data_IF_092720786958
#
_entry.id   IF_092720786958
#
_cell.length_a   1.000
_cell.length_b   1.000
_cell.length_c   1.000
_cell.angle_alpha   90.00
_cell.angle_beta   90.00
_cell.angle_gamma   90.00
#
_symmetry.space_group_name_H-M   'P 1'
#
loop_
_entity.id
_entity.type
_entity.pdbx_description
1 polymer ?
#
# COMPACT_ATOMS: atom_id res chain seq x y z
N UNK A 1 -16.38 17.14 4.93
CA UNK A 1 -15.70 16.38 3.72
C UNK A 1 -14.53 15.80 4.57
N UNK A 2 -13.92 14.30 4.25
CA UNK A 2 -12.82 13.86 4.58
C UNK A 2 -11.82 13.84 3.48
N UNK A 3 -10.81 13.95 3.07
CA UNK A 3 -9.67 13.37 2.39
C UNK A 3 -8.38 12.78 2.95
N UNK A 4 -8.25 12.09 1.72
CA UNK A 4 -6.98 11.39 2.63
C UNK A 4 -6.25 11.43 1.04
N UNK A 5 -4.65 11.85 1.04
CA UNK A 5 -3.91 11.72 -0.11
C UNK A 5 -2.87 10.62 -0.32
N UNK A 6 -3.17 9.79 -1.44
CA UNK A 6 -2.05 8.69 -1.56
C UNK A 6 -1.16 8.93 -2.81
N UNK A 7 0.25 8.30 -2.34
CA UNK A 7 1.36 8.60 -3.39
C UNK A 7 1.86 7.42 -3.74
N UNK A 8 1.63 6.93 -5.11
CA UNK A 8 2.35 4.99 -5.30
C UNK A 8 3.61 5.30 -5.47
N UNK A 9 4.24 3.93 -5.41
CA UNK A 9 5.74 3.97 -6.34
C UNK A 9 6.90 4.57 -5.74
N UNK A 10 6.84 5.22 -4.61
CA UNK A 10 8.37 5.61 -3.81
C UNK A 10 8.75 4.02 -3.57
N UNK A 11 10.03 4.50 -3.84
CA UNK A 11 10.86 3.02 -3.92
C UNK A 11 12.42 3.90 -4.21
N UNK A 12 13.67 3.17 -4.23
CA UNK A 12 14.88 3.43 -4.66
C UNK A 12 14.86 4.22 -5.35
N UNK A 13 14.40 4.38 -6.65
CA UNK A 13 14.15 5.07 -7.67
C UNK A 13 13.62 6.70 -7.18
N UNK A 14 13.23 6.77 -6.42
CA UNK A 14 12.48 8.28 -6.16
C UNK A 14 13.89 8.53 -5.43
N UNK A 15 13.85 10.24 -5.71
CA UNK A 15 14.72 11.51 -5.12
C UNK A 15 13.96 11.88 -4.13
N UNK A 16 14.39 12.72 -3.11
CA UNK A 16 13.57 13.60 -2.24
C UNK A 16 13.21 15.14 -2.87
N UNK A 17 13.52 15.46 -4.18
CA UNK A 17 13.77 16.98 -4.88
C UNK A 17 12.23 16.30 -5.64
N UNK A 18 12.42 15.41 -6.20
CA UNK A 18 11.05 14.69 -6.69
C UNK A 18 9.78 14.93 -5.77
N UNK A 19 10.12 14.33 -4.52
CA UNK A 19 8.75 14.22 -3.74
C UNK A 19 8.59 15.65 -3.20
N UNK A 20 9.22 16.51 -3.31
CA UNK A 20 9.37 17.72 -2.74
C UNK A 20 8.43 18.26 -3.60
N UNK A 21 9.21 18.06 -4.83
CA UNK A 21 8.30 19.38 -6.10
C UNK A 21 6.84 18.94 -6.00
N UNK A 22 6.39 18.01 -5.40
CA UNK A 22 4.81 17.70 -5.86
C UNK A 22 4.17 17.80 -4.79
N UNK A 23 5.14 17.72 -3.27
CA UNK A 23 4.20 17.95 -2.12
C UNK A 23 4.54 19.28 -1.41
N UNK A 24 5.84 19.76 -1.40
CA UNK A 24 6.70 20.68 -0.45
C UNK A 24 5.29 21.80 0.58
N UNK A 25 4.46 22.22 -0.69
CA UNK A 25 3.71 22.90 0.03
C UNK A 25 2.24 22.43 0.24
N UNK A 26 2.42 20.95 0.27
CA UNK A 26 1.25 20.02 0.39
C UNK A 26 1.40 19.32 2.25
N UNK A 27 2.58 19.05 2.34
CA UNK A 27 2.44 18.12 3.88
C UNK A 27 2.27 18.75 4.68
N UNK A 28 2.47 20.63 4.89
CA UNK A 28 2.00 21.04 5.96
C UNK A 28 0.67 21.68 6.27
N UNK A 29 -0.19 20.70 5.03
CA UNK A 29 -1.47 21.14 5.08
C UNK A 29 -2.28 19.80 5.62
N UNK A 30 -1.55 18.99 5.21
CA UNK A 30 -2.12 17.31 5.20
C UNK A 30 -1.29 16.03 5.03
N UNK A 31 -1.09 15.18 5.95
CA UNK A 31 -0.25 14.03 5.74
C UNK A 31 -0.58 13.61 4.71
N UNK A 32 0.66 13.32 3.63
CA UNK A 32 0.39 11.93 2.05
C UNK A 32 1.04 10.70 2.68
N UNK A 33 0.06 9.54 2.39
CA UNK A 33 0.42 8.49 2.43
C UNK A 33 1.51 7.95 1.03
N UNK A 34 2.43 7.95 1.74
CA UNK A 34 3.29 7.15 0.71
C UNK A 34 3.12 5.69 0.25
N UNK A 35 2.79 5.33 -0.35
CA UNK A 35 2.76 3.62 -0.34
C UNK A 35 4.27 3.37 -0.91
N UNK A 36 5.42 2.84 -0.47
CA UNK A 36 6.87 2.49 -0.30
C UNK A 36 6.68 1.03 -0.64
N UNK A 37 7.78 1.10 -2.20
CA UNK A 37 8.24 0.02 -2.53
C UNK A 37 9.47 -0.50 -1.89
N UNK A 38 9.48 -2.10 -1.41
CA UNK A 38 10.95 -2.26 -0.54
C UNK A 38 12.26 -2.62 -1.18
N UNK A 39 11.97 -3.09 -1.90
CA UNK A 39 13.08 -3.98 -3.45
C UNK A 39 12.68 -3.91 -4.12
N UNK A 40 12.45 -2.67 -4.65
CA UNK A 40 11.80 -2.46 -6.27
C UNK A 40 12.97 -3.05 -7.33
N UNK A 41 12.10 -3.62 -8.90
CA UNK A 41 12.69 -4.51 -9.85
C UNK A 41 12.56 -3.21 -10.57
N UNK A 42 13.67 -3.02 -11.72
CA UNK A 42 13.75 -2.22 -12.69
C UNK A 42 13.04 -2.65 -13.93
N UNK A 43 11.59 -2.60 -13.83
CA UNK A 43 10.51 -2.74 -15.34
C UNK A 43 10.16 -1.73 -16.53
N UNK A 44 9.51 -1.58 -17.01
CA UNK A 44 9.59 -0.64 -18.25
C UNK A 44 8.63 0.42 -17.21
N UNK A 45 8.53 1.64 -16.52
CA UNK A 45 7.79 2.68 -15.90
C UNK A 45 8.62 4.18 -16.03
N UNK A 46 7.88 5.26 -16.35
CA UNK A 46 8.83 6.66 -16.87
C UNK A 46 9.28 6.73 -15.24
N UNK A 47 9.06 6.62 -14.11
CA UNK A 47 9.37 6.57 -13.08
C UNK A 47 10.67 6.03 -12.59
N UNK A 48 11.38 5.12 -13.65
CA UNK A 48 12.23 4.20 -13.38
C UNK A 48 13.49 4.57 -14.45
N UNK A 49 14.65 4.89 -14.44
CA UNK A 49 15.54 5.36 -15.44
C UNK A 49 15.64 3.90 -16.69
N UNK A 50 15.79 4.21 -17.73
CA UNK A 50 15.89 3.47 -18.61
C UNK A 50 16.56 2.07 -18.54
N UNK A 51 18.31 2.59 -18.36
CA UNK A 51 19.07 1.71 -17.73
C UNK A 51 18.87 0.66 -16.78
N UNK A 52 18.08 0.50 -15.94
CA UNK A 52 17.90 0.18 -15.46
C UNK A 52 16.38 -1.22 -15.43
N UNK A 53 15.57 -1.22 -16.84
CA UNK A 53 14.21 -1.84 -17.28
C UNK A 53 15.02 -2.79 -17.56
N UNK A 54 14.52 -4.20 -17.25
CA UNK A 54 14.44 -5.42 -17.68
C UNK A 54 16.17 -5.70 -16.73
N UNK A 55 16.71 -4.89 -15.84
CA UNK A 55 17.80 -5.58 -15.30
C UNK A 55 17.72 -6.63 -14.80
N UNK A 56 16.64 -7.21 -14.16
CA UNK A 56 16.20 -8.74 -13.10
C UNK A 56 16.81 -8.18 -11.87
N UNK A 57 17.31 -7.13 -11.83
CA UNK A 57 18.21 -6.67 -10.19
C UNK A 57 17.08 -5.87 -9.59
N UNK A 58 17.09 -6.61 -7.93
CA UNK A 58 16.42 -5.99 -6.62
C UNK A 58 17.38 -4.43 -6.18
N UNK A 59 16.16 -3.71 -6.49
CA UNK A 59 16.89 -2.23 -5.33
C UNK A 59 16.50 -2.12 -4.12
N UNK A 60 17.04 -2.09 -3.11
CA UNK A 60 16.96 -2.27 -1.46
C UNK A 60 16.72 -1.17 -1.35
N UNK A 61 15.29 -0.45 -0.91
CA UNK A 61 15.31 1.15 -0.76
C UNK A 61 16.36 1.67 0.02
N UNK A 62 17.12 1.31 1.25
CA UNK A 62 18.49 1.24 1.84
C UNK A 62 19.35 1.85 0.93
N UNK A 63 19.44 1.37 -0.03
CA UNK A 63 20.64 1.78 -0.94
C UNK A 63 20.31 3.05 -1.47
N UNK A 64 19.58 4.20 -1.05
CA UNK A 64 19.14 5.78 -1.28
C UNK A 64 19.25 6.15 -0.27
N UNK A 65 20.14 6.24 0.37
CA UNK A 65 20.48 6.74 1.36
C UNK A 65 19.96 8.19 1.92
N UNK A 66 19.78 9.19 0.74
CA UNK A 66 19.20 10.07 1.31
C UNK A 66 17.74 10.20 0.84
N UNK A 67 17.29 9.25 0.40
CA UNK A 67 15.33 9.20 0.49
C UNK A 67 14.97 8.88 1.74
N UNK A 68 15.75 7.63 1.77
CA UNK A 68 15.94 7.27 3.70
C UNK A 68 15.83 8.25 4.39
N UNK A 69 16.76 9.03 4.67
CA UNK A 69 17.22 10.45 5.80
C UNK A 69 16.05 11.40 5.45
N UNK A 70 15.29 11.34 3.96
CA UNK A 70 14.50 12.17 4.10
C UNK A 70 12.63 11.90 4.38
N UNK A 71 12.72 10.68 4.03
CA UNK A 71 11.78 9.88 4.64
C UNK A 71 11.39 10.07 5.95
N UNK A 72 12.49 9.50 6.84
CA UNK A 72 12.29 9.54 8.10
C UNK A 72 12.21 11.02 8.59
N UNK A 73 12.89 11.87 8.32
CA UNK A 73 12.56 13.41 8.89
C UNK A 73 10.98 13.63 8.39
N UNK A 74 10.55 13.77 7.39
CA UNK A 74 8.83 13.48 7.21
C UNK A 74 7.85 12.68 8.21
N UNK A 75 8.49 11.50 8.20
CA UNK A 75 7.70 10.81 9.68
C UNK A 75 7.99 11.47 10.62
N UNK A 76 9.19 12.52 11.69
CA UNK A 76 8.83 12.53 12.56
C UNK A 76 8.30 13.63 12.48
N UNK A 77 8.23 14.50 11.44
CA UNK A 77 7.50 15.42 11.36
C UNK A 77 5.91 15.77 11.06
N UNK A 78 5.52 14.33 11.15
CA UNK A 78 4.13 13.61 11.05
C UNK A 78 3.64 14.19 9.48
N UNK A 79 4.60 14.47 8.66
CA UNK A 79 4.14 15.00 7.42
C UNK A 79 3.66 13.88 6.09
N UNK A 80 4.11 12.29 6.64
CA UNK A 80 3.70 11.43 5.88
C UNK A 80 3.33 10.17 6.62
N UNK A 81 2.52 9.61 6.35
CA UNK A 81 2.36 7.90 6.72
C UNK A 81 2.92 7.24 5.75
N UNK A 82 3.50 5.91 5.90
CA UNK A 82 4.00 5.20 5.01
C UNK A 82 3.10 4.08 5.18
N UNK A 83 3.14 3.56 3.77
CA UNK A 83 2.07 2.12 3.48
C UNK A 83 3.38 0.93 2.75
N UNK A 84 2.63 -0.38 2.98
CA UNK A 84 3.70 -1.02 2.39
C UNK A 84 3.50 -1.37 1.49
N UNK A 85 3.84 -1.34 -0.50
CA UNK A 85 3.45 -1.20 -1.60
C UNK A 85 4.10 -2.27 -2.60
N UNK A 86 3.37 -3.46 -2.38
CA UNK A 86 3.95 -4.82 -2.97
C UNK A 86 5.32 -5.24 -2.26
N UNK A 87 6.34 -5.77 -2.82
CA UNK A 87 7.70 -6.19 -2.23
C UNK A 87 8.78 -5.75 -3.11
N UNK A 88 8.15 -6.30 -4.26
CA UNK A 88 8.89 -6.18 -5.45
C UNK A 88 8.23 -4.78 -6.20
N UNK A 89 7.09 -4.91 -6.52
CA UNK A 89 6.05 -4.15 -7.94
C UNK A 89 6.00 -5.00 -9.02
N UNK A 90 6.75 -6.92 -9.10
CA UNK A 90 6.98 -7.04 -10.21
C UNK A 90 5.95 -7.65 -10.93
N UNK A 91 5.75 -7.65 -12.22
CA UNK A 91 5.06 -8.15 -13.15
C UNK A 91 5.46 -9.72 -13.60
N UNK A 92 4.53 -10.77 -13.47
CA UNK A 92 4.62 -11.59 -13.76
C UNK A 92 3.68 -12.80 -14.55
N UNK A 93 4.20 -13.11 -15.70
CA UNK A 93 3.55 -13.57 -17.02
C UNK A 93 1.96 -13.99 -16.97
N UNK A 94 1.49 -14.99 -15.74
CA UNK A 94 -0.19 -15.03 -15.12
C UNK A 94 -0.23 -13.68 -14.45
N UNK A 95 0.27 -12.56 -14.28
CA UNK A 95 -0.67 -11.24 -13.34
C UNK A 95 0.66 -10.74 -12.61
N UNK A 96 0.02 -9.49 -12.16
CA UNK A 96 0.69 -8.80 -11.09
C UNK A 96 1.07 -9.73 -9.26
N UNK A 97 1.75 -8.65 -9.36
CA UNK A 97 3.13 -9.38 -8.12
C UNK A 97 1.99 -9.99 -6.92
N UNK A 98 1.09 -9.06 -6.14
CA UNK A 98 0.20 -9.72 -5.42
C UNK A 98 -1.00 -10.45 -6.22
N UNK A 99 -1.05 -11.06 -7.58
CA UNK A 99 -2.11 -11.90 -8.01
C UNK A 99 -1.17 -13.10 -8.41
N UNK A 100 -0.15 -13.04 -8.82
CA UNK A 100 0.51 -14.18 -9.75
C UNK A 100 1.53 -14.60 -8.65
N UNK A 101 2.51 -13.97 -8.25
CA UNK A 101 3.43 -13.85 -7.40
C UNK A 101 4.22 -14.91 -6.27
N UNK A 102 5.07 -15.52 -6.06
CA UNK A 102 5.01 -16.76 -5.47
C UNK A 102 5.34 -16.26 -3.81
N UNK A 103 4.86 -17.38 -3.05
CA UNK A 103 5.24 -17.54 -1.04
C UNK A 103 5.19 -15.65 -1.06
N UNK A 104 3.82 -14.75 -0.77
CA UNK A 104 3.36 -13.65 -0.76
C UNK A 104 3.18 -13.49 1.13
N UNK A 105 2.81 -14.56 1.65
CA UNK A 105 3.04 -14.26 2.83
C UNK A 105 4.57 -13.72 3.56
N UNK A 106 5.31 -14.69 3.01
CA UNK A 106 6.66 -14.33 3.70
C UNK A 106 7.16 -12.91 3.06
N UNK A 107 6.77 -12.92 1.93
CA UNK A 107 7.07 -10.86 1.10
C UNK A 107 6.50 -10.26 1.60
N UNK A 108 5.29 -10.12 2.37
CA UNK A 108 4.07 -9.26 2.97
C UNK A 108 5.30 -8.98 4.36
N UNK A 109 5.56 -10.24 4.65
CA UNK A 109 5.60 -10.07 6.83
C UNK A 109 7.32 -9.24 6.40
N UNK A 110 8.38 -10.12 5.74
CA UNK A 110 9.64 -9.91 5.12
C UNK A 110 9.57 -8.15 4.73
N UNK A 111 8.77 -7.84 3.72
CA UNK A 111 8.88 -6.22 3.43
C UNK A 111 8.40 -5.52 4.47
N UNK A 112 7.35 -5.27 5.17
CA UNK A 112 7.04 -5.14 6.42
C UNK A 112 8.10 -4.69 7.45
N UNK A 113 8.40 -5.64 7.73
CA UNK A 113 9.38 -6.30 8.72
C UNK A 113 10.61 -5.46 8.67
N UNK A 114 11.46 -5.23 6.98
CA UNK A 114 12.49 -4.64 6.38
C UNK A 114 12.43 -2.82 6.57
N UNK A 115 10.69 -2.48 5.85
CA UNK A 115 10.46 -1.21 6.21
C UNK A 115 10.43 -0.48 7.63
N UNK A 116 9.73 -1.07 8.47
CA UNK A 116 9.62 -1.05 9.76
C UNK A 116 10.81 -0.56 10.59
N UNK A 117 11.97 -1.44 10.16
CA UNK A 117 13.25 -1.31 11.07
C UNK A 117 14.11 -0.03 10.02
N UNK A 118 14.18 0.16 8.46
CA UNK A 118 14.51 1.11 8.22
C UNK A 118 13.66 2.68 8.55
N UNK A 119 12.74 2.86 8.32
CA UNK A 119 12.06 4.13 8.44
C UNK A 119 11.64 4.32 10.10
N UNK A 120 11.84 3.13 10.84
CA UNK A 120 11.74 3.42 12.50
C UNK A 120 10.05 3.78 12.60
N UNK A 121 9.20 3.09 11.58
CA UNK A 121 7.80 3.49 12.02
C UNK A 121 7.02 2.32 11.70
N UNK A 122 5.66 2.23 12.70
CA UNK A 122 4.84 1.00 12.20
C UNK A 122 4.35 1.39 10.97
N UNK A 123 4.09 0.08 10.33
CA UNK A 123 3.76 -0.18 9.17
C UNK A 123 2.18 -0.97 9.30
N UNK A 124 1.07 -0.47 8.96
CA UNK A 124 -0.13 -0.82 9.31
C UNK A 124 -1.46 -1.02 7.74
N UNK A 125 -0.92 -0.23 6.95
CA UNK A 125 -1.54 -0.26 5.48
C UNK A 125 -0.62 -0.80 4.67
N UNK A 126 -1.26 -1.30 3.70
CA UNK A 126 -1.07 -2.17 2.73
C UNK A 126 -1.92 -1.48 1.32
N UNK A 127 -1.20 -1.46 0.31
CA UNK A 127 -1.28 -0.60 -1.02
C UNK A 127 -1.18 -1.78 -2.15
N UNK A 128 -1.93 -2.69 -2.93
CA UNK A 128 -1.64 -3.47 -3.67
C UNK A 128 -1.09 -2.83 -5.14
N UNK A 129 0.13 -3.46 -5.56
CA UNK A 129 0.46 -3.40 -6.89
C UNK A 129 -0.54 -2.91 -8.05
N UNK A 130 -0.34 -2.37 -8.88
CA UNK A 130 -1.54 -2.26 -9.91
C UNK A 130 -3.16 -2.37 -9.51
N UNK A 131 -3.40 -2.05 -8.24
CA UNK A 131 -4.32 -2.30 -7.12
C UNK A 131 -4.45 -3.97 -7.55
N UNK A 132 -4.36 -4.76 -7.31
CA UNK A 132 -4.62 -5.91 -7.93
C UNK A 132 -4.27 -7.07 -6.90
N UNK A 133 -5.60 -7.60 -6.55
CA UNK A 133 -4.95 -8.76 -5.62
C UNK A 133 -5.87 -10.02 -5.71
N UNK A 134 -5.16 -10.85 -5.66
CA UNK A 134 -5.90 -12.42 -5.60
C UNK A 134 -6.00 -12.85 -4.23
N UNK A 135 -7.61 -14.24 -4.40
CA UNK A 135 -7.21 -14.36 -2.85
C UNK A 135 -6.65 -14.77 -1.72
N UNK A 136 -5.42 -15.33 -2.61
CA UNK A 136 -4.19 -15.67 -1.47
C UNK A 136 -3.27 -14.63 -1.33
N UNK A 137 -3.21 -13.47 -1.87
CA UNK A 137 -2.54 -11.89 -1.70
C UNK A 137 -3.30 -11.33 -0.89
N UNK A 138 -4.84 -11.15 -0.47
CA UNK A 138 -5.83 -10.69 0.04
C UNK A 138 -5.30 -11.74 1.69
N UNK A 139 -5.43 -13.07 1.56
CA UNK A 139 -5.13 -13.72 3.02
C UNK A 139 -3.80 -13.76 3.60
N UNK A 140 -2.43 -13.33 2.81
CA UNK A 140 -0.99 -13.08 3.00
C UNK A 140 -1.46 -11.48 3.89
N UNK A 141 -1.98 -10.54 3.30
CA UNK A 141 -1.98 -9.10 3.83
C UNK A 141 -2.55 -9.09 5.10
N UNK A 142 -3.81 -9.93 5.35
CA UNK A 142 -4.82 -9.76 6.65
C UNK A 142 -4.44 -11.19 7.05
N UNK A 143 -3.16 -11.66 6.90
CA UNK A 143 -2.50 -12.59 8.12
C UNK A 143 -1.50 -11.86 8.62
N UNK A 144 -0.52 -11.36 7.76
CA UNK A 144 -0.06 -10.22 8.62
C UNK A 144 -0.73 -8.83 8.96
N UNK A 145 -1.72 -8.69 9.03
CA UNK A 145 -2.92 -7.51 10.17
C UNK A 145 -2.02 -6.64 9.78
N UNK A 146 -2.27 -6.56 8.20
CA UNK A 146 -2.20 -5.05 7.67
C UNK A 146 -3.68 -4.64 6.92
N UNK A 147 -4.40 -3.47 7.04
CA UNK A 147 -5.11 -2.95 6.63
C UNK A 147 -5.14 -2.52 5.01
N UNK A 148 -6.14 -3.04 4.09
CA UNK A 148 -5.88 -3.11 2.87
C UNK A 148 -6.33 -1.23 1.98
N UNK A 149 -5.55 -0.73 1.67
CA UNK A 149 -5.90 0.09 0.93
C UNK A 149 -5.67 0.46 -0.75
N UNK A 150 -7.18 0.41 -1.31
CA UNK A 150 -6.99 0.17 -3.00
C UNK A 150 -7.90 1.30 -3.48
N UNK A 151 -8.21 1.30 -4.54
CA UNK A 151 -9.33 2.35 -5.54
C UNK A 151 -10.57 0.93 -5.39
N UNK A 152 -11.90 1.68 -5.12
CA UNK A 152 -13.20 0.85 -5.17
C UNK A 152 -13.09 -0.08 -6.53
N UNK A 153 -12.52 -0.28 -7.73
CA UNK A 153 -12.53 -1.21 -8.49
C UNK A 153 -11.65 -2.20 -8.32
N UNK A 154 -10.65 -2.21 -7.44
CA UNK A 154 -9.60 -3.32 -7.03
C UNK A 154 -10.57 -4.80 -5.87
N UNK A 155 -11.43 -4.14 -5.30
CA UNK A 155 -12.42 -4.92 -4.53
C UNK A 155 -13.57 -5.76 -5.44
N UNK A 156 -13.37 -7.05 -6.05
CA UNK A 156 -14.57 -7.53 -6.41
C UNK A 156 -14.47 -8.63 -5.40
N UNK A 157 -15.73 -7.98 -5.12
CA UNK A 157 -16.60 -9.20 -3.49
C UNK A 157 -16.25 -10.58 -3.30
N UNK A 158 -16.53 -11.07 -4.62
CA UNK A 158 -16.41 -12.60 -5.28
C UNK A 158 -14.79 -12.94 -4.81
N UNK A 159 -13.75 -12.37 -4.62
CA UNK A 159 -11.96 -12.70 -4.51
C UNK A 159 -11.97 -12.36 -2.95
N UNK A 160 -12.62 -11.76 -2.08
CA UNK A 160 -12.72 -12.20 -0.79
C UNK A 160 -12.83 -13.50 -0.35
N UNK A 161 -11.81 -13.81 0.62
CA UNK A 161 -11.90 -15.43 1.23
C UNK A 161 -13.17 -14.90 2.01
N UNK A 162 -13.76 -15.95 2.81
CA UNK A 162 -14.76 -16.27 3.42
C UNK A 162 -14.43 -16.65 4.30
N UNK A 163 -14.46 -15.96 5.49
CA UNK A 163 -14.08 -16.82 6.89
C UNK A 163 -14.46 -15.88 8.56
N UNK A 164 -14.42 -15.76 9.52
CA UNK A 164 -15.40 -15.53 10.88
C UNK A 164 -15.37 -14.09 10.91
N UNK A 165 -14.23 -13.24 10.45
CA UNK A 165 -14.14 -12.06 10.11
C UNK A 165 -15.11 -11.43 9.09
N UNK A 166 -15.78 -12.17 8.15
CA UNK A 166 -16.21 -11.29 7.19
C UNK A 166 -17.67 -11.32 7.46
N UNK A 167 -18.16 -12.26 8.33
CA UNK A 167 -19.44 -12.09 9.41
C UNK A 167 -19.82 -11.37 10.22
N UNK A 168 -18.39 -10.93 10.94
CA UNK A 168 -18.46 -10.05 12.00
C UNK A 168 -18.41 -8.66 11.54
N UNK A 169 -17.92 -8.04 10.34
CA UNK A 169 -17.93 -7.08 9.13
C UNK A 169 -19.35 -6.98 9.05
N UNK A 170 -20.01 -7.74 8.19
CA UNK A 170 -21.25 -7.96 7.49
C UNK A 170 -22.25 -7.41 8.95
N UNK A 171 -22.07 -8.19 9.89
CA UNK A 171 -22.84 -7.42 10.98
C UNK A 171 -22.57 -6.39 11.72
N UNK A 172 -21.58 -5.40 11.53
CA UNK A 172 -20.84 -4.57 12.02
C UNK A 172 -21.78 -3.19 10.54
N UNK A 173 -21.50 -3.77 9.02
CA UNK A 173 -22.16 -2.74 8.48
C UNK A 173 -24.12 -2.99 8.62
N UNK A 174 -24.41 -3.56 8.97
CA UNK A 174 -25.61 -3.88 9.18
C UNK A 174 -26.04 -3.38 10.06
N UNK A 175 -25.34 -3.23 11.32
CA UNK A 175 -26.10 -1.95 12.61
C UNK A 175 -25.69 -0.78 11.83
N UNK A 176 -24.53 -0.43 11.83
CA UNK A 176 -24.58 0.95 11.13
C UNK A 176 -25.71 1.48 10.30
N UNK A 177 -25.64 0.79 9.27
CA UNK A 177 -26.97 1.00 8.17
C UNK A 177 -27.91 1.29 8.78
N UNK A 178 -28.76 0.39 10.08
CA UNK A 178 -30.08 0.27 10.88
C UNK A 178 -29.54 1.82 11.68
N UNK A 179 -28.79 1.49 12.39
CA UNK A 179 -28.24 3.01 13.24
C UNK A 179 -28.63 4.91 12.35
N UNK A 180 -28.25 4.74 10.98
CA UNK A 180 -28.13 5.82 10.07
C UNK A 180 -29.30 5.54 9.15
N UNK A 181 -30.42 4.58 8.80
CA UNK A 181 -31.14 4.81 8.19
C UNK A 181 -30.49 4.18 6.72
N UNK A 182 -29.53 4.26 6.71
CA UNK A 182 -28.97 3.80 5.72
C UNK A 182 -29.09 2.64 4.54
N UNK A 183 -29.44 2.26 3.65
CA UNK A 183 -29.75 1.40 2.34
C UNK A 183 -28.81 0.84 1.82
N UNK A 184 -28.92 -0.33 1.46
CA UNK A 184 -27.57 -0.77 0.56
C UNK A 184 -27.79 -0.02 -1.20
N UNK A 185 -28.83 0.55 -1.75
CA UNK A 185 -27.91 1.92 -2.69
C UNK A 185 -27.47 2.80 -2.34
N UNK A 186 -27.50 3.24 -0.85
CA UNK A 186 -27.08 4.38 -0.71
C UNK A 186 -25.12 4.62 -0.51
N UNK A 187 -24.65 5.41 -1.08
CA UNK A 187 -23.43 5.56 -1.32
C UNK A 187 -22.65 5.02 0.55
N UNK A 188 -21.89 4.12 0.31
CA UNK A 188 -21.29 3.03 1.11
C UNK A 188 -20.35 4.09 1.91
N UNK A 189 -20.59 4.87 2.62
CA UNK A 189 -19.62 5.81 3.97
C UNK A 189 -19.68 4.89 5.27
N UNK A 190 -18.44 4.53 5.08
CA UNK A 190 -18.43 3.45 6.61
C UNK A 190 -17.30 3.83 7.68
N UNK A 191 -17.36 4.69 8.69
CA UNK A 191 -16.96 5.11 9.59
C UNK A 191 -15.58 4.53 9.83
N UNK A 192 -15.31 3.14 9.66
CA UNK A 192 -14.55 2.14 10.31
C UNK A 192 -13.73 1.28 9.59
N UNK A 193 -12.80 1.13 9.71
CA UNK A 193 -11.75 -0.07 8.88
C UNK A 193 -12.77 -1.49 9.21
N UNK A 194 -12.91 -1.65 7.94
CA UNK A 194 -13.57 -3.87 8.06
C UNK A 194 -12.54 -4.41 8.16
N UNK A 195 -12.18 -5.42 9.45
CA UNK A 195 -11.39 -6.26 9.09
C UNK A 195 -11.10 -7.85 9.22
#
# INVERSE_FOLDING_TARGET
MKVAIRDDDTSYFTTPDALERVYGDVWDRVPVCLAVVPFAIGYEQPGIPRAHWHSGESFALERNPALVAFLRGLIESRRVTIALHGYTHQDYADGYEFQAGPDLPDRVQQGRAYLETLLGCRISLFVPPHNALSKRGMAAVAAAGLDILGSFLSFRPSMRPWDWRTVTNWWAVQRYRRATGRSRRDPFVYPRALR
#
